data_IF_884406915368
#
_entry.id   IF_884406915368
#
_cell.length_a   1.000
_cell.length_b   1.000
_cell.length_c   1.000
_cell.angle_alpha   90.00
_cell.angle_beta   90.00
_cell.angle_gamma   90.00
#
_symmetry.space_group_name_H-M   'P 1'
#
loop_
_entity.id
_entity.type
_entity.pdbx_description
1 polymer ?
#
# COMPACT_ATOMS: atom_id res chain seq x y z
N UNK A 1 -3.27 2.32 49.97
CA UNK A 1 -2.13 2.50 49.51
C UNK A 1 -1.05 1.72 49.10
N UNK A 2 -1.54 1.46 47.17
CA UNK A 2 -0.51 0.97 46.46
C UNK A 2 -1.71 1.10 45.10
N UNK A 3 -1.56 2.28 44.33
CA UNK A 3 -0.13 2.44 44.30
C UNK A 3 0.80 1.89 42.63
N UNK A 4 -0.45 1.02 42.64
CA UNK A 4 -0.06 0.56 40.78
C UNK A 4 -0.72 1.74 39.63
N UNK A 5 0.40 2.46 39.56
CA UNK A 5 0.60 3.44 38.19
C UNK A 5 0.33 2.25 37.18
N UNK A 6 -0.61 2.08 36.55
CA UNK A 6 -0.92 1.92 34.85
C UNK A 6 0.13 2.60 34.31
N UNK A 7 0.89 2.27 34.01
CA UNK A 7 1.66 3.16 33.24
C UNK A 7 1.78 2.42 31.76
N UNK A 8 0.65 3.52 31.60
CA UNK A 8 0.09 3.57 30.17
C UNK A 8 0.94 2.87 29.09
N UNK A 9 0.18 1.75 28.29
CA UNK A 9 0.22 1.56 26.89
C UNK A 9 -0.14 2.25 26.01
N UNK A 10 0.92 3.20 26.13
CA UNK A 10 0.37 4.61 25.24
C UNK A 10 0.77 3.98 23.49
N UNK A 11 -0.30 3.18 23.09
CA UNK A 11 -0.16 2.64 21.53
C UNK A 11 -0.21 3.92 20.51
N UNK A 12 0.59 3.58 19.83
CA UNK A 12 0.87 4.32 18.60
C UNK A 12 -0.06 3.74 17.63
N UNK A 13 -0.78 4.34 16.79
CA UNK A 13 -1.00 5.93 16.48
C UNK A 13 -1.85 6.24 18.03
N UNK A 14 -2.14 7.28 18.91
CA UNK A 14 -2.82 7.37 19.79
C UNK A 14 -4.17 7.81 19.53
N UNK A 15 -4.74 8.53 18.33
CA UNK A 15 -5.77 8.97 18.11
C UNK A 15 -6.45 7.81 17.55
N UNK A 16 -6.02 6.50 16.98
CA UNK A 16 -7.15 5.51 16.53
C UNK A 16 -7.57 4.54 17.75
N UNK A 17 -6.21 4.80 18.94
CA UNK A 17 -6.59 3.91 20.23
C UNK A 17 -7.11 4.19 21.07
N UNK A 18 -7.48 5.50 20.82
CA UNK A 18 -8.25 6.14 21.72
C UNK A 18 -9.41 6.80 20.80
N UNK A 19 -10.01 6.14 20.10
CA UNK A 19 -11.61 5.87 20.01
C UNK A 19 -12.33 4.44 20.02
N UNK A 20 -13.35 4.87 20.29
CA UNK A 20 -14.46 3.51 20.90
C UNK A 20 -13.71 2.80 21.69
N UNK A 21 -14.42 1.23 21.74
CA UNK A 21 -13.81 0.21 22.31
C UNK A 21 -12.50 -0.51 21.71
N UNK A 22 -12.22 -1.43 22.61
CA UNK A 22 -11.53 -2.78 21.80
C UNK A 22 -12.25 -3.18 20.75
N UNK A 23 -11.95 -3.87 19.32
CA UNK A 23 -12.41 -4.72 18.59
C UNK A 23 -12.11 -6.34 19.04
N UNK A 24 -13.16 -7.02 18.46
CA UNK A 24 -12.59 -8.24 18.64
C UNK A 24 -10.94 -8.05 17.90
N UNK A 25 -10.07 -8.85 18.15
CA UNK A 25 -8.26 -8.92 17.79
C UNK A 25 -8.63 -9.69 16.27
N UNK A 26 -9.55 -10.26 16.05
CA UNK A 26 -9.81 -11.00 14.79
C UNK A 26 -9.58 -9.96 13.50
N UNK A 27 -10.76 -9.30 13.73
CA UNK A 27 -10.82 -7.86 12.75
C UNK A 27 -9.32 -6.95 12.41
N UNK A 28 -8.97 -6.50 13.65
CA UNK A 28 -7.69 -5.56 13.63
C UNK A 28 -6.63 -6.55 13.45
N UNK A 29 -6.10 -8.29 13.43
CA UNK A 29 -5.72 -8.67 12.64
C UNK A 29 -5.46 -8.65 11.11
N UNK A 30 -7.08 -8.85 10.85
CA UNK A 30 -7.30 -8.84 9.26
C UNK A 30 -6.88 -7.46 8.36
N UNK A 31 -7.23 -6.34 9.46
CA UNK A 31 -6.79 -5.48 9.14
C UNK A 31 -5.24 -4.99 8.78
N UNK A 32 -4.39 -5.89 9.58
CA UNK A 32 -2.96 -5.46 9.82
C UNK A 32 -2.44 -6.28 8.62
N UNK A 33 -3.16 -7.66 8.41
CA UNK A 33 -2.75 -8.33 6.72
C UNK A 33 -3.15 -7.38 5.52
N UNK A 34 -4.31 -6.69 5.50
CA UNK A 34 -4.20 -5.86 4.28
C UNK A 34 -3.47 -4.60 4.07
N UNK A 35 -3.02 -4.41 5.48
CA UNK A 35 -2.06 -3.33 5.53
C UNK A 35 -0.59 -3.59 4.85
N UNK A 36 0.09 -5.21 5.42
CA UNK A 36 1.01 -5.76 5.15
C UNK A 36 0.88 -6.07 3.71
N UNK A 37 -0.19 -6.49 2.90
CA UNK A 37 -0.41 -6.47 1.75
C UNK A 37 0.24 -5.73 0.89
N UNK A 38 -0.34 -4.44 1.48
CA UNK A 38 0.17 -2.74 0.86
C UNK A 38 1.44 -2.74 0.86
N UNK A 39 1.86 -2.97 1.43
CA UNK A 39 3.78 -2.60 2.08
C UNK A 39 4.17 -3.92 1.10
N UNK A 40 4.08 -5.39 0.69
CA UNK A 40 4.30 -5.71 -0.24
C UNK A 40 4.35 -5.28 -1.37
N UNK A 41 3.30 -4.67 -2.02
CA UNK A 41 3.02 -4.34 -3.03
C UNK A 41 3.84 -3.50 -3.20
N UNK A 42 4.30 -1.88 -2.37
CA UNK A 42 4.95 -1.09 -2.45
C UNK A 42 6.24 -1.61 -3.21
N UNK A 43 7.19 -2.67 -2.00
CA UNK A 43 8.06 -2.80 -2.64
C UNK A 43 8.75 -3.66 -3.87
N UNK A 44 7.40 -4.73 -4.21
CA UNK A 44 7.52 -5.40 -5.54
C UNK A 44 7.51 -4.77 -6.91
N UNK A 45 6.61 -3.23 -7.05
CA UNK A 45 6.36 -1.99 -7.57
C UNK A 45 7.80 -1.42 -7.48
N UNK A 46 8.44 -0.90 -6.77
CA UNK A 46 9.75 -0.44 -6.36
C UNK A 46 11.03 -1.25 -6.96
N UNK A 47 10.81 -2.58 -6.53
CA UNK A 47 11.85 -3.42 -6.96
C UNK A 47 11.79 -3.50 -8.64
N UNK A 48 10.10 -3.76 -9.12
CA UNK A 48 10.39 -3.97 -10.66
C UNK A 48 10.78 -2.69 -11.22
N UNK A 49 10.50 -1.69 -11.05
CA UNK A 49 10.84 -0.16 -11.47
C UNK A 49 12.65 -0.06 -11.28
N UNK A 50 13.07 -0.07 -10.55
CA UNK A 50 14.47 -0.56 -9.83
C UNK A 50 15.14 -1.41 -11.34
N UNK A 51 14.60 -3.04 -11.49
CA UNK A 51 14.85 -4.02 -12.42
C UNK A 51 14.79 -3.59 -13.19
N UNK A 52 13.76 -2.47 -14.21
CA UNK A 52 13.74 -2.22 -15.57
C UNK A 52 14.78 -0.91 -16.28
N UNK A 53 15.91 -0.42 -15.55
CA UNK A 53 16.83 -0.08 -15.14
C UNK A 53 18.00 -0.22 -15.29
N UNK A 54 17.85 -1.52 -14.53
CA UNK A 54 19.09 -2.49 -14.46
C UNK A 54 18.96 -3.76 -15.09
N UNK A 55 18.23 -3.84 -15.88
CA UNK A 55 17.71 -4.94 -17.13
C UNK A 55 18.02 -4.07 -18.42
N UNK A 56 19.12 -4.46 -19.05
CA UNK A 56 19.46 -4.35 -20.30
C UNK A 56 18.19 -4.56 -21.62
N UNK A 57 16.99 -3.92 -21.38
CA UNK A 57 16.44 -4.16 -22.29
C UNK A 57 15.64 -3.54 -23.50
N UNK A 58 15.82 -4.89 -24.79
CA UNK A 58 15.14 -3.94 -25.71
C UNK A 58 13.93 -3.02 -26.15
N UNK A 59 14.25 -1.81 -25.17
CA UNK A 59 13.25 -0.83 -25.49
C UNK A 59 14.07 0.63 -25.23
N UNK A 60 12.82 1.45 -26.08
CA UNK A 60 13.43 2.92 -26.47
C UNK A 60 13.86 3.44 -25.20
N UNK A 61 14.76 4.09 -24.84
CA UNK A 61 15.24 4.56 -23.26
C UNK A 61 14.36 5.55 -22.85
N UNK A 62 14.09 5.97 -23.59
CA UNK A 62 12.76 7.10 -22.89
C UNK A 62 11.96 6.65 -22.26
N UNK A 63 11.46 5.42 -22.34
CA UNK A 63 10.16 4.82 -22.05
C UNK A 63 10.17 3.62 -21.41
N UNK A 64 11.33 3.36 -21.12
CA UNK A 64 12.18 2.56 -20.02
C UNK A 64 11.74 3.41 -18.61
N UNK A 65 12.77 4.41 -19.00
CA UNK A 65 12.51 5.72 -17.63
C UNK A 65 11.61 6.09 -17.53
N UNK A 66 10.21 6.33 -18.16
CA UNK A 66 8.71 6.73 -17.71
C UNK A 66 8.14 5.49 -17.26
N UNK A 67 8.83 4.45 -17.61
CA UNK A 67 7.84 2.94 -17.01
C UNK A 67 8.38 2.96 -15.56
N UNK A 68 9.91 3.19 -15.41
CA UNK A 68 10.52 2.85 -14.25
C UNK A 68 9.89 3.87 -13.26
N UNK A 69 9.82 4.89 -13.92
CA UNK A 69 9.61 6.07 -12.57
C UNK A 69 8.23 5.85 -12.49
N UNK A 70 7.43 5.31 -13.51
CA UNK A 70 6.34 4.93 -13.10
C UNK A 70 5.73 4.10 -12.25
N UNK A 71 6.40 2.89 -12.26
CA UNK A 71 5.98 1.81 -10.94
C UNK A 71 6.81 2.01 -10.19
N UNK A 72 7.64 2.94 -9.72
CA UNK A 72 8.37 3.60 -8.39
C UNK A 72 7.47 4.63 -7.55
N UNK A 73 6.66 5.31 -8.80
CA UNK A 73 5.65 6.12 -8.14
C UNK A 73 4.38 5.55 -7.56
N UNK A 74 3.43 4.32 -8.25
CA UNK A 74 3.25 3.64 -7.63
C UNK A 74 3.22 2.71 -6.79
N UNK A 75 4.42 2.42 -6.49
CA UNK A 75 5.07 1.68 -5.31
C UNK A 75 5.31 2.47 -3.91
N UNK A 76 5.79 3.99 -4.11
CA UNK A 76 5.64 4.96 -3.65
C UNK A 76 4.20 5.35 -2.89
N UNK A 77 3.28 5.22 -3.64
CA UNK A 77 1.46 5.66 -3.08
C UNK A 77 1.62 4.24 -2.48
N UNK A 78 1.31 3.06 -2.80
CA UNK A 78 0.76 1.90 -1.89
C UNK A 78 1.20 1.85 -0.20
N UNK A 79 2.32 2.21 0.18
CA UNK A 79 2.25 2.03 1.80
C UNK A 79 1.25 3.20 2.19
N UNK A 80 0.65 4.53 1.55
CA UNK A 80 0.26 5.50 1.95
C UNK A 80 -1.39 5.23 1.87
N UNK A 81 -1.67 4.13 0.99
CA UNK A 81 -2.98 3.93 1.18
C UNK A 81 -3.19 2.61 2.28
N UNK A 82 -2.15 1.41 2.19
CA UNK A 82 -2.03 0.94 3.14
C UNK A 82 -2.40 1.71 4.68
N UNK A 83 -1.99 2.15 4.76
CA UNK A 83 -1.63 3.25 6.30
C UNK A 83 -3.11 3.80 6.40
N UNK A 84 -3.02 4.67 4.63
CA UNK A 84 -4.77 5.47 5.54
C UNK A 84 -6.11 4.25 5.54
N UNK A 85 -5.89 3.27 4.59
CA UNK A 85 -6.68 2.19 4.74
C UNK A 85 -7.08 1.69 6.32
N UNK A 86 -5.76 1.45 6.37
CA UNK A 86 -5.33 0.96 8.19
C UNK A 86 -6.05 1.94 9.22
N UNK A 87 -6.01 3.19 9.04
CA UNK A 87 -6.25 4.04 10.16
C UNK A 87 -7.58 4.23 10.17
N UNK A 88 -8.24 4.28 8.65
CA UNK A 88 -9.81 4.80 8.70
C UNK A 88 -10.98 3.30 9.07
N UNK A 89 -10.37 1.90 8.45
CA UNK A 89 -10.80 0.31 8.82
C UNK A 89 -10.75 0.56 10.54
N UNK A 90 -9.71 0.44 10.98
CA UNK A 90 -9.54 0.21 12.87
C UNK A 90 -10.09 1.02 13.38
N UNK A 91 -10.52 2.88 13.28
CA UNK A 91 -11.40 3.70 13.81
C UNK A 91 -12.99 2.87 13.58
N UNK A 92 -13.44 2.64 12.37
CA UNK A 92 -14.33 2.37 12.26
C UNK A 92 -14.78 1.23 12.79
N UNK A 93 -14.09 0.07 12.99
CA UNK A 93 -14.50 -1.09 14.00
C UNK A 93 -14.13 -0.84 15.23
N UNK A 94 -13.78 0.02 15.71
CA UNK A 94 -13.43 0.41 17.19
C UNK A 94 -14.91 1.38 17.53
N UNK A 95 -15.22 2.05 16.22
CA UNK A 95 -16.25 2.85 17.13
C UNK A 95 -17.55 2.68 16.25
N UNK A 96 -17.92 1.07 15.76
CA UNK A 96 -18.72 0.33 15.44
C UNK A 96 -19.64 1.23 14.24
N UNK A 97 -18.58 1.85 13.31
CA UNK A 97 -19.50 2.28 11.89
C UNK A 97 -18.75 0.98 10.56
N UNK A 98 -20.27 1.68 10.07
CA UNK A 98 -19.89 1.26 8.27
C UNK A 98 -18.30 1.14 7.76
N UNK A 99 -17.65 -0.15 7.46
CA UNK A 99 -16.49 0.18 6.67
C UNK A 99 -16.37 0.98 5.53
N UNK A 100 -15.42 1.84 5.67
CA UNK A 100 -15.07 2.99 4.87
C UNK A 100 -14.75 2.87 3.40
N UNK A 101 -15.33 2.91 2.12
CA UNK A 101 -14.92 2.83 0.93
C UNK A 101 -13.66 2.72 0.43
N UNK A 102 -12.83 1.89 -0.34
CA UNK A 102 -11.35 2.33 -0.94
C UNK A 102 -10.87 2.42 -1.78
N UNK A 103 -11.73 4.11 -2.38
CA UNK A 103 -11.46 5.17 -2.99
C UNK A 103 -10.19 4.98 -4.08
N UNK A 104 -9.23 4.83 -3.15
CA UNK A 104 -7.92 4.65 -4.45
C UNK A 104 -7.09 3.66 -4.57
N UNK A 105 -7.74 2.07 -4.33
CA UNK A 105 -7.26 0.65 -5.12
C UNK A 105 -7.80 0.85 -6.43
N UNK A 106 -8.69 1.27 -6.93
CA UNK A 106 -8.50 1.49 -8.05
C UNK A 106 -7.70 1.89 -8.84
N UNK A 107 -6.99 3.50 -8.82
CA UNK A 107 -5.89 4.10 -9.15
C UNK A 107 -4.68 3.46 -9.11
N UNK A 108 -4.46 2.59 -8.27
CA UNK A 108 -3.10 1.71 -8.01
C UNK A 108 -3.08 0.74 -8.93
N UNK A 109 -4.36 -0.11 -8.84
CA UNK A 109 -4.97 -1.34 -9.50
C UNK A 109 -4.90 -0.68 -11.42
N UNK A 110 -5.59 0.31 -11.40
CA UNK A 110 -5.47 0.80 -13.07
C UNK A 110 -4.17 1.52 -13.30
N UNK A 111 -3.55 1.99 -12.74
CA UNK A 111 -2.13 2.67 -13.03
C UNK A 111 -1.11 1.34 -13.45
N UNK A 112 -1.25 0.47 -12.23
CA UNK A 112 0.18 -0.57 -12.51
C UNK A 112 -0.55 -1.78 -13.80
N UNK A 113 -1.47 -1.74 -13.87
CA UNK A 113 -2.29 -2.23 -15.07
C UNK A 113 -2.07 -1.90 -16.68
N UNK A 114 -2.04 -0.58 -16.77
CA UNK A 114 -1.17 0.67 -17.56
C UNK A 114 0.05 0.63 -17.69
N UNK A 115 0.68 0.30 -16.73
CA UNK A 115 2.33 0.47 -17.04
C UNK A 115 2.62 -0.64 -17.43
N UNK A 116 2.07 -1.96 -16.97
CA UNK A 116 2.25 -3.06 -17.36
C UNK A 116 1.72 -3.85 -18.89
N UNK A 117 0.96 -2.94 -18.87
CA UNK A 117 0.58 -3.08 -20.40
C UNK A 117 1.28 -2.50 -21.31
N UNK A 118 1.91 -1.30 -20.83
CA UNK A 118 2.88 -0.57 -21.97
C UNK A 118 4.05 -1.30 -22.13
N UNK A 119 4.45 -1.77 -20.91
CA UNK A 119 5.98 -2.31 -20.93
C UNK A 119 5.70 -3.70 -21.65
N UNK A 120 4.65 -4.41 -21.99
CA UNK A 120 4.21 -5.69 -22.55
C UNK A 120 4.44 -5.53 -23.80
N UNK A 121 3.72 -4.72 -24.06
CA UNK A 121 3.14 -4.21 -25.69
C UNK A 121 4.89 -3.58 -26.19
N UNK A 122 5.52 -3.24 -25.53
CA UNK A 122 6.76 -2.36 -25.90
C UNK A 122 7.83 -3.48 -26.24
N UNK A 123 8.00 -4.43 -25.15
CA UNK A 123 8.43 -5.41 -25.40
C UNK A 123 8.37 -6.69 -26.73
N UNK A 124 7.14 -7.18 -27.25
CA UNK A 124 6.67 -7.32 -27.75
C UNK A 124 7.15 -7.11 -29.36
N UNK A 125 6.63 -5.45 -29.19
CA UNK A 125 7.28 -4.66 -30.49
C UNK A 125 8.58 -4.91 -30.97
N UNK A 126 9.57 -4.80 -29.71
CA UNK A 126 10.94 -4.41 -29.74
C UNK A 126 11.42 -6.07 -30.75
N UNK A 127 11.04 -7.04 -30.08
CA UNK A 127 11.24 -8.40 -30.29
C UNK A 127 10.59 -9.27 -31.87
N UNK A 128 9.97 -8.60 -32.48
CA UNK A 128 9.20 -8.61 -34.19
C UNK A 128 10.83 -8.01 -34.87
#
# INVERSE_FOLDING_TARGET
MSGATDRGTRRFPAGVYAAGGEPDPRFSLANERTFLAWIRTSLALGAAGVALVALDLPIEPWLERVLALGLVLLGALAPLEGWWGWVRTERALREERPLPSALLSPVLAGGTGVVLGVLLVALVVSSL
#
